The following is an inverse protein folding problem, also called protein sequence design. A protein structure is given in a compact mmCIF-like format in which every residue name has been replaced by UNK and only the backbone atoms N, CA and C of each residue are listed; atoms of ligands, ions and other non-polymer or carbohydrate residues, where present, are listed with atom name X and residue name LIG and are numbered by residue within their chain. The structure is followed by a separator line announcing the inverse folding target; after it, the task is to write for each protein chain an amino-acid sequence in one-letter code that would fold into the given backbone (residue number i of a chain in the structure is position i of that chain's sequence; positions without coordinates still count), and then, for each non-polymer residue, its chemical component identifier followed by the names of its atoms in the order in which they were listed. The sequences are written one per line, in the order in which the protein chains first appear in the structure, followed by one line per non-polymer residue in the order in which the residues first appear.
data_IF_428684144654
#
_entry.id   IF_428684144654
#
_cell.length_a   1.000
_cell.length_b   1.000
_cell.length_c   1.000
_cell.angle_alpha   90.00
_cell.angle_beta   90.00
_cell.angle_gamma   90.00
#
_symmetry.space_group_name_H-M   'P 1'
#
loop_
_entity.id
_entity.type
_entity.pdbx_description
1 polymer ?
#
# COMPACT_ATOMS: atom_id res chain seq x y z
N UNK A 1 16.80 12.26 -11.63
CA UNK A 1 15.61 11.98 -11.22
C UNK A 1 14.60 13.24 -10.90
N UNK A 2 15.23 14.50 -10.52
CA UNK A 2 14.78 15.76 -10.40
C UNK A 2 14.70 16.57 -11.04
N UNK A 3 15.13 15.95 -12.62
CA UNK A 3 14.43 17.28 -13.75
C UNK A 3 12.86 17.04 -14.12
N UNK A 4 12.59 15.77 -14.56
CA UNK A 4 11.33 15.66 -15.07
C UNK A 4 10.68 16.21 -13.98
N UNK A 5 10.32 15.72 -12.55
CA UNK A 5 9.56 16.24 -11.93
C UNK A 5 9.43 17.74 -11.47
N UNK A 6 10.58 18.80 -11.70
CA UNK A 6 10.55 19.98 -11.80
C UNK A 6 9.85 20.39 -12.82
N UNK A 7 10.17 20.06 -13.84
CA UNK A 7 9.17 20.23 -15.40
C UNK A 7 7.74 20.03 -14.82
N UNK A 8 7.42 18.76 -14.51
CA UNK A 8 6.07 18.59 -14.59
C UNK A 8 5.14 19.78 -13.17
N UNK A 9 5.77 19.83 -12.37
CA UNK A 9 5.49 20.78 -11.57
C UNK A 9 5.21 22.44 -12.03
N UNK A 10 6.73 22.49 -12.58
CA UNK A 10 6.61 23.77 -13.26
C UNK A 10 5.90 24.14 -14.40
N UNK A 11 5.54 23.34 -15.27
CA UNK A 11 4.48 23.98 -15.95
C UNK A 11 2.72 23.45 -15.37
N UNK A 12 2.85 22.81 -14.44
CA UNK A 12 1.57 22.67 -13.82
C UNK A 12 0.92 24.38 -13.51
N UNK A 13 1.67 25.14 -13.45
CA UNK A 13 1.80 26.74 -12.71
C UNK A 13 1.08 27.67 -14.23
N UNK A 14 1.09 27.10 -15.24
CA UNK A 14 0.79 27.54 -16.33
C UNK A 14 -0.34 27.50 -17.01
N UNK A 15 -0.59 28.39 -17.88
CA UNK A 15 -2.19 28.33 -18.67
C UNK A 15 -2.02 27.09 -19.79
N UNK A 16 -3.14 26.27 -20.31
CA UNK A 16 -3.24 25.21 -21.44
C UNK A 16 -2.73 25.52 -22.61
N UNK A 17 -2.95 27.03 -22.99
CA UNK A 17 -2.72 27.38 -24.12
C UNK A 17 -0.93 27.26 -24.21
N UNK A 18 -0.34 27.94 -23.54
CA UNK A 18 1.16 27.76 -23.47
C UNK A 18 1.64 26.41 -23.06
N UNK A 19 0.99 25.63 -22.46
CA UNK A 19 1.60 24.19 -22.60
C UNK A 19 1.80 23.25 -23.95
N UNK A 20 0.20 23.85 -24.83
CA UNK A 20 0.15 23.47 -26.10
C UNK A 20 0.81 23.56 -26.69
N UNK A 21 1.20 25.19 -26.49
CA UNK A 21 1.91 25.58 -27.98
C UNK A 21 3.35 26.04 -27.93
N UNK A 22 4.00 25.33 -26.81
CA UNK A 22 5.26 26.07 -26.35
C UNK A 22 5.90 24.79 -25.59
N UNK A 23 5.03 23.95 -25.25
CA UNK A 23 5.55 22.67 -24.64
C UNK A 23 5.21 22.76 -23.21
N UNK A 24 6.25 21.73 -22.45
CA UNK A 24 6.98 21.95 -21.03
C UNK A 24 7.52 22.75 -20.67
N UNK A 25 7.25 23.59 -19.60
CA UNK A 25 8.04 24.36 -19.08
C UNK A 25 8.99 24.48 -17.84
N UNK A 26 9.72 25.25 -18.02
CA UNK A 26 11.07 25.34 -16.86
C UNK A 26 11.19 26.34 -16.07
N UNK A 27 9.99 27.31 -15.88
CA UNK A 27 10.58 28.16 -15.17
C UNK A 27 8.37 28.15 -14.30
N UNK A 28 8.52 28.99 -13.28
CA UNK A 28 6.71 29.49 -12.90
C UNK A 28 6.34 29.90 -13.68
N UNK A 29 4.89 29.96 -14.09
CA UNK A 29 3.92 30.08 -14.59
C UNK A 29 2.88 31.23 -13.49
N UNK A 30 2.67 31.96 -14.32
CA UNK A 30 1.12 33.00 -13.47
C UNK A 30 0.06 32.66 -13.11
N UNK A 31 -0.38 31.47 -13.25
CA UNK A 31 -1.57 30.63 -12.91
C UNK A 31 -1.46 29.45 -11.77
N UNK A 32 -0.22 29.51 -11.08
CA UNK A 32 -0.58 28.79 -9.65
C UNK A 32 -1.42 28.16 -8.90
N UNK A 33 -1.78 29.34 -8.36
CA UNK A 33 -3.42 29.62 -7.16
C UNK A 33 -4.27 29.01 -8.03
N UNK A 34 -4.55 29.87 -9.71
CA UNK A 34 -5.46 29.30 -9.84
C UNK A 34 -6.43 27.92 -10.78
N UNK A 35 -4.85 27.57 -11.00
CA UNK A 35 -4.83 26.06 -10.97
C UNK A 35 -5.07 25.15 -10.15
N UNK A 36 -4.50 25.18 -8.74
CA UNK A 36 -4.58 24.30 -7.81
C UNK A 36 -5.73 24.53 -7.48
N UNK A 37 -6.43 25.99 -6.85
CA UNK A 37 -8.09 25.93 -6.50
C UNK A 37 -8.99 25.09 -7.43
N UNK A 38 -8.59 25.30 -8.46
CA UNK A 38 -9.72 24.61 -9.60
C UNK A 38 -9.70 23.17 -9.66
N UNK A 39 -7.91 22.49 -9.67
CA UNK A 39 -7.96 21.25 -9.41
C UNK A 39 -8.47 20.67 -8.03
N UNK A 40 -8.34 21.12 -6.87
CA UNK A 40 -8.68 20.58 -5.38
C UNK A 40 -9.79 20.96 -4.75
N UNK A 41 -10.75 22.34 -5.32
CA UNK A 41 -11.76 22.52 -5.23
C UNK A 41 -13.32 22.65 -5.83
N UNK A 42 -13.05 22.96 -7.10
CA UNK A 42 -13.92 22.63 -8.37
C UNK A 42 -13.87 21.14 -8.95
N UNK A 43 -15.55 21.26 -9.02
CA UNK A 43 -15.66 19.75 -9.40
C UNK A 43 -15.49 19.73 -11.36
N UNK A 44 -14.52 18.11 -11.29
CA UNK A 44 -13.61 18.26 -12.36
C UNK A 44 -13.76 16.58 -12.77
N UNK A 45 -12.49 16.41 -13.27
CA UNK A 45 -12.55 15.11 -13.93
C UNK A 45 -13.22 14.29 -14.77
N UNK A 46 -13.32 12.85 -15.18
CA UNK A 46 -14.10 12.69 -16.57
C UNK A 46 -15.49 12.25 -15.99
N UNK A 47 -15.64 12.12 -14.90
CA UNK A 47 -17.63 12.47 -14.43
C UNK A 47 -17.69 13.68 -13.96
N UNK A 48 -17.19 14.90 -14.06
CA UNK A 48 -17.17 16.27 -13.85
C UNK A 48 -18.15 16.51 -11.91
N UNK A 49 -18.28 15.57 -11.38
CA UNK A 49 -18.79 15.57 -10.10
C UNK A 49 -18.11 15.60 -8.93
N UNK A 50 -16.44 14.91 -8.95
CA UNK A 50 -15.85 14.40 -8.05
C UNK A 50 -14.71 16.06 -8.19
N UNK A 51 -14.21 16.17 -6.90
CA UNK A 51 -13.28 17.10 -6.61
C UNK A 51 -12.11 16.06 -6.25
N UNK A 52 -10.70 17.10 -6.68
CA UNK A 52 -9.60 16.27 -6.59
C UNK A 52 -8.67 15.87 -4.82
N UNK A 53 -9.56 17.11 -3.52
CA UNK A 53 -9.68 16.60 -2.49
C UNK A 53 -10.08 15.10 -2.07
N UNK A 54 -11.52 14.82 -2.86
CA UNK A 54 -12.24 13.70 -2.15
C UNK A 54 -11.82 12.53 -2.64
N UNK A 55 -10.83 12.39 -4.26
CA UNK A 55 -10.08 11.41 -4.58
C UNK A 55 -8.98 11.01 -3.32
N UNK A 56 -8.14 12.13 -2.95
CA UNK A 56 -6.97 12.05 -1.97
C UNK A 56 -7.54 11.53 -0.93
N UNK A 57 -8.72 12.17 -0.55
CA UNK A 57 -9.44 11.37 0.98
C UNK A 57 -9.39 9.79 0.79
N UNK A 58 -10.11 9.39 -0.59
CA UNK A 58 -10.73 7.94 -0.96
C UNK A 58 -8.89 7.40 -0.98
N UNK A 59 -8.22 7.95 -1.49
CA UNK A 59 -6.49 7.52 -1.77
C UNK A 59 -6.28 7.29 -0.53
N UNK A 60 -6.06 7.74 0.72
CA UNK A 60 -5.46 7.65 1.35
C UNK A 60 -6.08 7.13 2.66
N UNK A 61 -8.05 7.14 2.94
CA UNK A 61 -8.52 5.97 3.31
C UNK A 61 -7.88 4.37 3.39
N UNK A 62 -7.98 3.95 1.69
CA UNK A 62 -7.66 3.09 0.99
C UNK A 62 -6.04 2.79 1.44
N UNK A 63 -5.05 3.44 1.02
CA UNK A 63 -4.16 2.99 1.16
C UNK A 63 -3.58 3.18 2.63
N UNK A 64 -4.00 4.13 3.96
CA UNK A 64 -3.36 3.80 5.31
C UNK A 64 -4.40 1.89 5.63
N UNK A 65 -5.54 1.97 5.50
CA UNK A 65 -6.18 0.45 5.55
C UNK A 65 -5.62 -0.61 5.01
N UNK A 66 -5.31 -0.64 3.45
CA UNK A 66 -4.04 -1.46 2.96
C UNK A 66 -2.59 -1.70 3.39
N UNK A 67 -1.87 -0.81 3.91
CA UNK A 67 -1.00 -0.91 4.40
C UNK A 67 -0.89 -1.45 6.11
N UNK A 68 -2.01 -0.50 6.61
CA UNK A 68 -2.05 -1.11 8.36
C UNK A 68 -2.42 -2.55 8.32
N UNK A 69 -2.91 -3.33 7.72
CA UNK A 69 -3.53 -4.33 7.58
C UNK A 69 -2.58 -5.44 6.60
N UNK A 70 -2.07 -5.24 6.38
CA UNK A 70 -0.38 -5.69 5.37
C UNK A 70 0.13 -5.82 6.27
N UNK A 71 0.91 -4.65 7.23
CA UNK A 71 1.62 -4.99 7.99
C UNK A 71 1.21 -5.68 9.22
N UNK A 72 -0.23 -6.12 9.44
CA UNK A 72 -0.32 -6.63 10.84
C UNK A 72 -0.54 -7.87 10.26
N UNK A 73 -0.80 -8.51 9.32
CA UNK A 73 -1.40 -9.79 8.64
C UNK A 73 0.47 -10.38 8.62
N UNK A 74 1.20 -9.58 7.91
CA UNK A 74 2.43 -10.06 7.68
C UNK A 74 3.15 -10.49 8.40
N UNK A 75 3.49 -9.23 9.53
CA UNK A 75 4.02 -9.56 10.54
C UNK A 75 3.96 -10.76 11.63
N UNK A 76 2.64 -11.12 11.77
CA UNK A 76 2.12 -12.45 12.30
C UNK A 76 2.53 -13.51 11.26
N UNK A 77 2.27 -13.42 10.35
CA UNK A 77 2.52 -14.70 9.36
C UNK A 77 4.05 -15.26 9.69
N UNK A 78 4.89 -13.81 9.68
CA UNK A 78 6.11 -14.10 9.35
C UNK A 78 6.96 -14.58 11.11
N UNK A 79 6.26 -14.04 11.90
CA UNK A 79 6.57 -14.43 13.42
C UNK A 79 6.17 -15.74 13.71
N UNK A 80 5.13 -16.17 13.15
CA UNK A 80 4.85 -17.64 13.67
C UNK A 80 5.72 -18.49 12.82
N UNK A 81 5.60 -18.42 11.45
CA UNK A 81 6.71 -19.08 10.77
C UNK A 81 8.06 -18.83 11.16
N UNK A 82 8.44 -18.42 11.77
CA UNK A 82 9.83 -18.14 12.31
C UNK A 82 9.94 -18.76 13.83
N UNK A 83 8.94 -18.45 14.22
CA UNK A 83 9.84 -18.91 16.15
C UNK A 83 8.94 -20.12 16.57
N UNK A 84 7.48 -20.33 15.97
CA UNK A 84 6.96 -21.81 16.02
C UNK A 84 7.17 -22.63 16.14
N UNK A 85 8.06 -22.64 14.92
CA UNK A 85 9.15 -23.68 14.22
C UNK A 85 8.56 -25.07 14.48
N UNK A 86 7.19 -25.38 14.05
CA UNK A 86 6.25 -26.66 13.40
C UNK A 86 6.58 -26.79 11.98
N UNK A 87 6.68 -28.39 11.88
CA UNK A 87 6.82 -29.01 10.41
C UNK A 87 6.41 -28.81 9.29
N UNK A 88 5.10 -27.62 9.23
CA UNK A 88 4.78 -26.71 8.07
C UNK A 88 5.18 -25.89 7.92
N UNK A 89 5.97 -25.01 8.56
CA UNK A 89 6.20 -23.62 8.60
C UNK A 89 7.07 -23.33 7.16
N UNK A 90 8.20 -24.02 6.64
CA UNK A 90 8.68 -24.05 5.96
C UNK A 90 7.75 -24.09 4.42
N UNK A 91 7.42 -25.42 4.18
CA UNK A 91 5.84 -25.72 3.20
C UNK A 91 5.01 -24.18 3.06
N UNK A 92 4.88 -24.15 3.93
CA UNK A 92 3.45 -22.95 4.26
C UNK A 92 4.24 -21.15 3.51
N UNK A 93 5.34 -20.77 3.86
CA UNK A 93 6.46 -19.76 3.60
C UNK A 93 6.29 -20.28 1.94
N UNK A 94 6.94 -21.37 1.11
CA UNK A 94 6.40 -21.24 -0.22
C UNK A 94 5.67 -21.47 -0.72
N UNK A 95 4.19 -21.74 -0.18
CA UNK A 95 2.78 -21.29 -0.67
C UNK A 95 2.58 -20.11 -0.64
N UNK A 96 3.24 -19.20 0.41
CA UNK A 96 2.46 -17.90 0.58
C UNK A 96 3.50 -17.27 -1.02
N UNK A 97 4.50 -17.68 -0.93
CA UNK A 97 6.19 -16.60 -1.53
C UNK A 97 6.02 -17.29 -3.20
N UNK A 98 5.06 -18.25 -3.46
CA UNK A 98 4.42 -18.85 -4.74
C UNK A 98 3.66 -17.72 -5.29
N UNK A 99 2.70 -17.13 -4.95
CA UNK A 99 1.39 -16.33 -4.89
C UNK A 99 2.32 -14.98 -5.65
N UNK A 100 3.44 -14.53 -5.61
CA UNK A 100 4.02 -13.58 -5.93
C UNK A 100 4.07 -13.73 -7.61
N UNK A 101 3.78 -14.89 -8.04
CA UNK A 101 4.31 -15.83 -9.32
C UNK A 101 2.93 -15.19 -9.92
N UNK A 102 2.25 -15.17 -9.36
CA UNK A 102 0.30 -14.80 -9.97
C UNK A 102 0.27 -13.44 -10.85
N UNK A 103 0.12 -13.32 -11.96
CA UNK A 103 0.39 -11.76 -12.62
C UNK A 103 -1.09 -10.78 -11.73
N UNK A 104 -0.67 -9.47 -11.74
CA UNK A 104 -1.39 -8.88 -10.80
C UNK A 104 -3.17 -8.69 -12.11
N UNK A 105 -2.83 -8.79 -13.26
CA UNK A 105 -4.00 -8.67 -14.29
C UNK A 105 -5.22 -9.50 -14.03
N UNK A 106 -4.33 -11.06 -13.53
CA UNK A 106 -5.22 -12.14 -13.93
C UNK A 106 -5.47 -12.25 -12.14
N UNK A 107 -5.38 -11.57 -11.34
CA UNK A 107 -6.19 -11.56 -10.04
C UNK A 107 -7.33 -10.64 -10.15
N UNK A 108 -7.62 -9.66 -10.61
CA UNK A 108 -8.67 -8.75 -10.70
C UNK A 108 -9.81 -9.29 -10.83
N UNK A 109 -9.92 -10.28 -11.52
CA UNK A 109 -11.63 -10.94 -12.24
C UNK A 109 -12.12 -11.37 -10.39
N UNK A 110 -11.10 -12.39 -9.77
CA UNK A 110 -11.43 -12.99 -8.93
C UNK A 110 -11.62 -12.44 -8.07
N UNK A 111 -10.75 -11.29 -7.67
CA UNK A 111 -11.29 -10.47 -6.51
C UNK A 111 -12.37 -9.65 -6.34
N UNK A 112 -12.51 -9.21 -7.44
CA UNK A 112 -13.76 -8.56 -7.89
C UNK A 112 -15.00 -9.66 -7.93
N UNK A 113 -14.71 -10.88 -8.03
CA UNK A 113 -15.80 -11.61 -8.36
C UNK A 113 -15.85 -11.61 -6.32
N UNK A 114 -15.30 -12.12 -5.40
CA UNK A 114 -14.95 -12.30 -4.22
C UNK A 114 -15.74 -11.41 -3.49
N UNK A 115 -15.30 -10.05 -3.78
CA UNK A 115 -15.79 -8.47 -3.62
C UNK A 115 -17.46 -8.71 -3.81
N UNK A 116 -17.95 -8.72 -4.82
CA UNK A 116 -19.22 -8.56 -5.41
C UNK A 116 -20.30 -9.91 -4.13
N UNK A 117 -19.74 -10.80 -4.13
CA UNK A 117 -20.46 -12.25 -3.66
C UNK A 117 -20.30 -12.02 -2.05
N UNK A 118 -19.56 -10.61 -1.21
CA UNK A 118 -19.16 -10.79 -0.39
C UNK A 118 -20.49 -9.55 0.20
N UNK A 119 -20.98 -9.02 -0.95
CA UNK A 119 -21.67 -7.40 -1.20
C UNK A 119 -21.04 -6.22 -0.77
N UNK A 120 -19.72 -6.30 -0.94
CA UNK A 120 -18.88 -4.98 -0.76
C UNK A 120 -18.32 -4.30 -1.53
N UNK A 121 -19.28 -4.17 -2.96
CA UNK A 121 -18.95 -3.56 -3.93
C UNK A 121 -19.03 -1.53 -3.84
N UNK A 122 -18.39 -1.19 -4.55
CA UNK A 122 -18.94 0.80 -4.22
C UNK A 122 -18.37 0.40 -2.54
N UNK A 123 -17.70 -0.12 -1.65
CA UNK A 123 -17.42 0.12 -0.60
C UNK A 123 -15.65 0.49 -0.34
N UNK A 124 -15.28 1.04 0.64
CA UNK A 124 -13.54 1.16 0.92
C UNK A 124 -13.19 -0.65 1.80
N UNK A 125 -14.04 -0.86 2.12
CA UNK A 125 -14.15 -2.63 2.83
C UNK A 125 -13.62 -3.27 1.56
N UNK A 126 -14.46 -3.33 0.20
CA UNK A 126 -14.08 -4.58 -0.78
C UNK A 126 -12.86 -3.54 -1.15
N UNK A 127 -12.03 -2.48 -1.31
CA UNK A 127 -11.06 -2.25 -1.87
C UNK A 127 -10.07 -2.47 -0.82
N UNK A 128 -9.96 -2.51 0.37
CA UNK A 128 -9.05 -2.41 1.39
C UNK A 128 -8.54 -3.82 1.81
N UNK A 129 -9.63 -5.21 1.28
CA UNK A 129 -9.35 -6.18 1.90
C UNK A 129 -8.62 -7.02 1.08
N UNK A 130 -8.84 -7.13 -0.07
CA UNK A 130 -8.60 -8.32 -1.22
C UNK A 130 -6.80 -7.63 -1.41
N UNK A 131 -6.34 -6.60 -1.01
CA UNK A 131 -4.71 -5.87 -1.25
C UNK A 131 -4.51 -6.12 0.14
N UNK A 132 -5.07 -6.76 1.50
CA UNK A 132 -4.20 -6.41 2.40
C UNK A 132 -3.61 -7.69 2.97
N UNK A 133 -3.44 -8.94 1.80
CA UNK A 133 -2.20 -9.79 2.28
C UNK A 133 -1.54 -9.50 1.29
N UNK A 134 -0.03 -9.61 1.91
CA UNK A 134 1.14 -9.62 0.72
C UNK A 134 2.57 -10.47 0.84
N UNK A 135 2.46 -11.37 0.01
CA UNK A 135 3.60 -12.10 0.57
C UNK A 135 5.15 -11.41 -0.07
N UNK A 136 5.03 -10.46 -0.30
CA UNK A 136 6.40 -9.49 -0.27
C UNK A 136 6.89 -9.35 0.83
N UNK A 137 5.65 -8.22 2.04
CA UNK A 137 5.61 -8.26 3.14
C UNK A 137 6.22 -9.22 3.96
N UNK A 138 5.00 -10.31 4.19
CA UNK A 138 5.98 -11.32 4.73
C UNK A 138 7.51 -11.58 4.81
N UNK A 139 7.50 -11.88 3.62
CA UNK A 139 8.87 -12.38 3.13
C UNK A 139 10.23 -11.31 3.20
N UNK A 140 9.85 -9.74 3.65
CA UNK A 140 10.94 -9.27 4.26
C UNK A 140 10.51 -9.27 5.75
N UNK A 141 9.61 -9.52 6.13
CA UNK A 141 9.02 -9.65 7.73
C UNK A 141 9.96 -10.93 8.32
N UNK A 142 10.09 -12.10 7.34
CA UNK A 142 10.45 -13.27 7.96
C UNK A 142 12.10 -12.90 7.80
N UNK A 143 12.30 -12.29 6.58
CA UNK A 143 14.22 -12.26 6.49
C UNK A 143 14.76 -11.04 7.80
N UNK A 144 13.53 -10.31 8.37
CA UNK A 144 13.74 -9.56 9.49
C UNK A 144 13.89 -10.28 10.73
N UNK A 145 12.95 -11.21 10.86
CA UNK A 145 12.98 -11.74 12.16
C UNK A 145 13.97 -12.66 12.18
N UNK A 146 14.26 -13.46 10.61
CA UNK A 146 15.93 -14.33 11.12
C UNK A 146 16.71 -13.55 11.27
N UNK A 147 16.98 -12.64 11.15
CA UNK A 147 18.32 -11.54 11.47
C UNK A 147 18.39 -11.56 12.89
N UNK A 148 16.95 -11.55 13.76
CA UNK A 148 16.87 -11.53 14.86
C UNK A 148 17.69 -12.80 15.81
N UNK A 149 18.89 -12.52 16.57
CA UNK A 149 19.64 -13.74 17.00
C UNK A 149 18.59 -14.40 18.29
N UNK A 150 18.42 -16.05 18.39
CA UNK A 150 17.70 -16.77 18.85
C UNK A 150 17.80 -16.42 20.47
N UNK A 151 19.06 -15.91 21.11
CA UNK A 151 19.27 -15.46 22.57
C UNK A 151 18.59 -14.62 23.29
N UNK A 152 17.90 -13.84 22.25
CA UNK A 152 16.97 -12.94 22.88
C UNK A 152 15.67 -13.14 22.76
N UNK A 153 15.06 -14.45 22.18
CA UNK A 153 14.13 -14.93 22.87
C UNK A 153 14.29 -16.16 23.65
N UNK A 154 15.21 -16.58 23.78
CA UNK A 154 15.50 -17.58 24.69
C UNK A 154 15.42 -16.57 26.41
N UNK A 155 16.13 -15.16 26.59
CA UNK A 155 16.52 -14.11 27.64
C UNK A 155 14.65 -13.86 28.07
N UNK A 156 14.18 -13.74 26.92
CA UNK A 156 12.42 -13.61 27.08
C UNK A 156 11.75 -14.42 27.65
N UNK A 157 12.07 -15.55 27.61
CA UNK A 157 11.28 -16.93 28.03
C UNK A 157 11.68 -17.29 29.40
N UNK A 158 12.88 -16.97 29.37
CA UNK A 158 13.50 -16.92 31.05
C UNK A 158 12.79 -15.65 31.87
N UNK A 159 12.51 -14.31 31.48
CA UNK A 159 11.83 -13.73 31.54
C UNK A 159 10.10 -13.81 32.37
N UNK A 160 9.82 -15.09 31.77
CA UNK A 160 8.46 -15.40 31.41
C UNK A 160 7.09 -14.58 30.48
N UNK A 161 7.70 -13.97 29.57
CA UNK A 161 7.31 -13.82 28.65
C UNK A 161 6.46 -14.75 27.38
N UNK A 162 5.43 -14.77 27.64
CA UNK A 162 4.98 -15.64 26.55
C UNK A 162 4.72 -15.02 25.18
N UNK A 163 4.16 -15.82 24.18
CA UNK A 163 4.64 -15.51 22.44
C UNK A 163 3.89 -14.67 22.27
N UNK A 164 2.80 -13.83 23.03
CA UNK A 164 2.11 -12.53 22.33
C UNK A 164 2.67 -10.97 22.70
N UNK A 165 3.57 -11.54 24.40
CA UNK A 165 4.18 -10.89 25.32
C UNK A 165 5.48 -10.10 23.91
N UNK A 166 6.20 -11.41 24.04
CA UNK A 166 7.10 -11.32 22.79
C UNK A 166 7.31 -10.75 21.57
N UNK A 167 5.75 -10.98 21.05
CA UNK A 167 5.78 -10.22 19.58
C UNK A 167 5.37 -8.61 19.87
N UNK A 168 4.90 -8.10 20.94
CA UNK A 168 4.67 -6.89 21.30
C UNK A 168 5.39 -6.23 21.31
N UNK A 169 6.17 -6.52 22.64
CA UNK A 169 7.49 -5.82 23.66
C UNK A 169 8.82 -6.06 22.50
N UNK A 170 8.70 -6.60 21.37
CA UNK A 170 10.22 -6.59 20.61
C UNK A 170 9.73 -5.22 19.63
#
# INVERSE_FOLDING_TARGET
MIIPIWITFASSTHDNGTILSKGMQWGLGNQFIENYDKVLNKKGGFSQEITASSMLINSFIMAFGIATLTVLTSLMSAYTIVYFRFKLAVPLFWIIFLTLLVPLELRIMPSYQVVSDLGLINSYTGLILPLSASAIATFFFRQFYKSVPDELLEAAKLDGANSWKFFIDF
#
